data_IF_291906797983
#
_entry.id   IF_291906797983
#
_cell.length_a   1.000
_cell.length_b   1.000
_cell.length_c   1.000
_cell.angle_alpha   90.00
_cell.angle_beta   90.00
_cell.angle_gamma   90.00
#
_symmetry.space_group_name_H-M   'P 1'
#
loop_
_entity.id
_entity.type
_entity.pdbx_description
1 polymer ?
#
# COMPACT_ATOMS: atom_id res chain seq x y z
N UNK A 1 12.96 10.94 6.38
CA UNK A 1 12.75 11.26 5.55
C UNK A 1 11.70 12.78 5.74
N UNK A 2 12.04 13.43 4.08
CA UNK A 2 11.42 14.77 4.40
C UNK A 2 10.28 15.15 3.47
N UNK A 3 10.58 14.39 2.29
CA UNK A 3 8.92 14.40 1.60
C UNK A 3 8.45 13.06 1.51
N UNK A 4 7.38 12.75 1.55
CA UNK A 4 6.47 11.00 1.51
C UNK A 4 5.18 11.59 0.71
N UNK A 5 5.93 10.50 -0.46
CA UNK A 5 4.46 9.90 -1.15
C UNK A 5 3.15 9.11 -0.81
N UNK A 6 1.79 9.41 -0.66
CA UNK A 6 1.12 8.26 -0.11
C UNK A 6 0.33 8.83 -1.73
N UNK A 7 0.49 6.71 -1.46
CA UNK A 7 -0.81 6.41 -3.14
C UNK A 7 -2.15 5.39 -2.57
N UNK A 8 -2.92 6.02 -3.26
CA UNK A 8 -4.28 5.15 -2.71
C UNK A 8 -4.94 4.84 -4.36
N UNK A 9 -5.83 4.14 -4.60
CA UNK A 9 -5.75 3.38 -5.80
C UNK A 9 -6.88 4.28 -5.78
N UNK A 10 -8.07 4.50 -4.97
CA UNK A 10 -9.75 4.81 -4.83
C UNK A 10 -9.51 5.98 -4.43
N UNK A 11 -10.89 6.68 -4.35
CA UNK A 11 -10.57 7.94 -3.66
C UNK A 11 -11.24 7.69 -1.97
N UNK A 12 -12.04 6.51 -1.61
CA UNK A 12 -11.68 6.23 -0.48
C UNK A 12 -10.64 6.09 0.42
N UNK A 13 -9.86 5.67 -0.62
CA UNK A 13 -8.52 5.41 0.44
C UNK A 13 -7.32 6.85 0.52
N UNK A 14 -8.35 7.91 0.02
CA UNK A 14 -7.25 8.79 0.29
C UNK A 14 -7.74 9.88 1.44
N UNK A 15 -9.19 9.59 1.31
CA UNK A 15 -10.38 11.05 1.97
C UNK A 15 -10.24 11.22 3.09
N UNK A 16 -10.01 10.12 4.00
CA UNK A 16 -9.14 11.09 5.42
C UNK A 16 -7.96 11.34 5.25
N UNK A 17 -6.92 11.00 4.50
CA UNK A 17 -5.65 11.82 4.46
C UNK A 17 -6.11 12.91 4.37
N UNK A 18 -6.59 13.26 3.14
CA UNK A 18 -6.23 14.69 3.06
C UNK A 18 -7.53 15.57 3.89
N UNK A 19 -8.03 14.97 4.34
CA UNK A 19 -9.22 15.90 5.82
C UNK A 19 -7.77 15.93 6.37
N UNK A 20 -6.56 15.67 6.52
CA UNK A 20 -5.91 16.12 7.96
C UNK A 20 -4.98 16.43 7.11
N UNK A 21 -4.74 16.74 6.10
CA UNK A 21 -3.30 17.24 5.05
C UNK A 21 -3.98 19.26 5.09
N UNK A 22 -2.98 19.66 5.18
CA UNK A 22 -3.19 21.12 5.06
C UNK A 22 -2.40 21.67 3.47
N UNK A 23 -3.56 21.41 2.80
CA UNK A 23 -3.52 21.56 0.94
C UNK A 23 -2.79 22.77 0.49
N UNK A 24 -1.63 22.73 -0.03
CA UNK A 24 -0.90 23.93 -0.46
C UNK A 24 -0.88 23.99 -1.91
N UNK A 25 -1.26 22.96 -2.67
CA UNK A 25 -0.99 23.05 -3.85
C UNK A 25 -1.35 21.63 -4.14
N UNK A 26 -2.14 21.70 -5.51
CA UNK A 26 -2.92 20.58 -6.09
C UNK A 26 -2.51 20.36 -8.06
N UNK A 27 -2.08 19.08 -8.19
CA UNK A 27 -1.94 19.25 -10.08
C UNK A 27 -2.34 18.21 -10.25
N UNK A 28 -3.02 18.04 -11.58
CA UNK A 28 -2.96 17.12 -12.21
C UNK A 28 -1.96 16.50 -13.48
N UNK A 29 -1.36 15.30 -13.20
CA UNK A 29 -0.96 14.81 -13.99
C UNK A 29 -0.85 13.77 -14.76
N UNK A 30 -0.94 13.05 -16.09
CA UNK A 30 -1.40 11.99 -16.60
C UNK A 30 -2.85 11.53 -16.07
N UNK A 31 -3.95 12.08 -15.85
CA UNK A 31 -5.26 12.20 -15.37
C UNK A 31 -5.68 12.11 -13.88
N UNK A 32 -3.98 11.72 -12.97
CA UNK A 32 -4.14 11.32 -11.92
C UNK A 32 -4.67 12.48 -10.70
N UNK A 33 -4.81 12.98 -9.78
CA UNK A 33 -4.54 14.35 -8.75
C UNK A 33 -3.62 14.46 -7.91
N UNK A 34 -2.80 15.25 -7.83
CA UNK A 34 -1.49 15.30 -6.42
C UNK A 34 -1.35 16.40 -5.58
N UNK A 35 -1.93 15.84 -4.87
CA UNK A 35 -2.57 17.14 -3.38
C UNK A 35 -1.14 17.27 -2.70
N UNK A 36 0.10 18.28 -2.55
CA UNK A 36 0.72 18.35 -2.32
C UNK A 36 0.71 19.16 -0.93
N UNK A 37 1.17 19.21 0.31
CA UNK A 37 0.64 19.58 1.56
C UNK A 37 1.86 19.49 2.56
N UNK A 38 1.53 19.67 3.69
CA UNK A 38 2.21 19.37 5.04
C UNK A 38 1.17 19.05 6.06
N UNK A 39 1.56 17.95 6.74
CA UNK A 39 1.29 17.35 8.14
C UNK A 39 2.04 17.44 9.26
N UNK A 40 2.05 18.25 9.94
CA UNK A 40 2.85 18.83 11.05
C UNK A 40 4.33 19.21 10.99
N UNK A 41 4.87 19.30 9.76
CA UNK A 41 5.86 20.00 9.25
C UNK A 41 6.42 18.82 8.18
N UNK A 42 5.96 17.89 7.94
CA UNK A 42 6.49 17.18 6.86
C UNK A 42 5.89 16.93 5.79
N UNK A 43 6.30 17.20 4.53
CA UNK A 43 6.20 17.48 3.17
C UNK A 43 5.36 16.05 2.84
N UNK A 44 4.55 16.05 2.36
CA UNK A 44 3.47 14.74 1.75
C UNK A 44 2.45 15.35 0.66
N UNK A 45 2.70 14.64 -0.14
CA UNK A 45 1.89 14.30 -1.64
C UNK A 45 1.20 13.27 -1.90
N UNK A 46 -0.15 13.40 -1.58
CA UNK A 46 -1.64 12.37 -1.54
C UNK A 46 -1.71 12.79 -3.04
N UNK A 47 -1.96 11.12 -3.54
CA UNK A 47 -2.29 11.26 -4.68
C UNK A 47 -3.04 9.73 -4.91
N UNK A 48 -4.17 10.10 -5.92
CA UNK A 48 -4.97 8.56 -6.50
C UNK A 48 -4.71 8.31 -7.71
N UNK A 49 -3.71 6.85 -7.69
CA UNK A 49 -3.37 6.43 -8.74
C UNK A 49 -4.31 5.92 -9.96
N UNK A 50 -5.84 5.40 -9.69
CA UNK A 50 -6.76 4.37 -9.90
C UNK A 50 -5.98 2.71 -10.14
N UNK A 51 -7.04 2.20 -10.31
CA UNK A 51 -6.72 0.63 -9.80
C UNK A 51 -5.72 0.22 -11.24
N UNK A 52 -5.33 -0.65 -10.47
CA UNK A 52 -3.94 -1.62 -11.27
C UNK A 52 -2.88 -1.19 -11.48
N UNK A 53 -1.61 -2.10 -11.81
CA UNK A 53 -0.16 -2.14 -11.99
C UNK A 53 0.33 -1.19 -12.92
N UNK A 54 -0.42 -0.63 -13.95
CA UNK A 54 0.14 0.11 -14.98
C UNK A 54 -0.05 1.44 -14.12
N UNK A 55 -1.37 1.94 -13.74
CA UNK A 55 -1.40 2.96 -12.91
C UNK A 55 -0.57 3.42 -12.29
N UNK A 56 -0.70 2.49 -11.19
CA UNK A 56 0.60 2.09 -10.04
C UNK A 56 1.94 2.73 -10.05
N UNK A 57 2.17 2.23 -11.35
CA UNK A 57 3.56 2.33 -11.83
C UNK A 57 4.01 3.39 -12.34
N UNK A 58 2.76 3.94 -13.22
CA UNK A 58 3.00 5.68 -13.79
C UNK A 58 2.65 6.71 -12.19
N UNK A 59 1.80 6.54 -11.68
CA UNK A 59 1.96 7.49 -10.24
C UNK A 59 3.33 7.55 -9.63
N UNK A 60 3.72 5.99 -9.13
CA UNK A 60 5.08 6.15 -8.50
C UNK A 60 6.25 6.70 -8.96
N UNK A 61 6.32 6.45 -10.57
CA UNK A 61 7.31 7.29 -11.46
C UNK A 61 6.93 8.71 -11.05
N UNK A 62 5.75 9.27 -11.17
CA UNK A 62 5.66 10.89 -11.30
C UNK A 62 6.11 10.83 -10.05
N UNK A 63 5.35 10.46 -8.67
CA UNK A 63 5.95 11.13 -7.26
C UNK A 63 7.65 10.97 -7.32
N UNK A 64 8.31 9.96 -7.79
CA UNK A 64 9.79 10.38 -7.76
C UNK A 64 10.49 11.36 -8.42
N UNK A 65 9.83 11.11 -10.31
CA UNK A 65 9.92 12.13 -10.95
C UNK A 65 10.45 13.44 -10.55
N UNK A 66 8.94 13.67 -10.26
CA UNK A 66 8.25 15.36 -10.52
C UNK A 66 8.56 16.03 -8.87
N UNK A 67 8.09 15.41 -7.71
CA UNK A 67 7.87 15.55 -6.63
C UNK A 67 9.42 15.00 -5.81
N UNK A 68 10.29 14.43 -6.40
CA UNK A 68 11.48 13.94 -5.70
C UNK A 68 11.27 13.42 -4.37
N UNK A 69 10.32 12.71 -4.50
CA UNK A 69 9.79 11.81 -2.92
C UNK A 69 11.20 10.58 -2.48
N UNK A 70 11.30 10.69 -1.09
CA UNK A 70 12.15 10.23 -0.72
C UNK A 70 11.68 8.78 -0.36
N UNK A 71 10.22 8.46 -0.05
CA UNK A 71 9.78 7.04 0.19
C UNK A 71 7.82 7.03 -0.22
N UNK A 72 7.80 6.40 -0.22
CA UNK A 72 6.55 5.64 -0.75
C UNK A 72 5.82 4.44 0.06
N UNK A 73 4.59 5.19 0.52
CA UNK A 73 3.50 4.33 0.67
C UNK A 73 2.20 4.53 0.37
N UNK A 74 2.19 2.80 0.10
CA UNK A 74 0.97 2.85 -0.14
C UNK A 74 -0.17 2.68 0.53
N UNK A 75 -1.17 3.06 0.34
CA UNK A 75 -2.59 2.65 1.22
C UNK A 75 -3.45 1.98 0.79
N UNK A 76 -4.82 1.32 1.28
CA UNK A 76 -5.45 0.37 0.31
C UNK A 76 -6.51 -0.48 1.43
N UNK A 77 -6.92 -1.13 0.67
CA UNK A 77 -7.96 -2.12 1.05
C UNK A 77 -7.29 -3.63 0.01
N UNK A 78 -7.42 -5.03 0.74
CA UNK A 78 -7.04 -6.65 0.27
C UNK A 78 -7.47 -7.02 0.64
N UNK A 79 -7.98 -8.98 -0.20
CA UNK A 79 -8.32 -9.52 0.00
C UNK A 79 -7.19 -10.56 0.94
N UNK A 80 -7.79 -11.22 2.00
CA UNK A 80 -7.36 -12.10 3.00
C UNK A 80 -6.59 -13.36 2.48
N UNK A 81 -5.68 -13.79 2.10
CA UNK A 81 -5.02 -15.41 1.97
C UNK A 81 -5.04 -16.04 3.14
N UNK A 82 -3.69 -15.86 4.12
CA UNK A 82 -3.74 -16.50 5.33
C UNK A 82 -4.66 -16.98 5.86
N UNK A 83 -4.63 -18.04 6.53
CA UNK A 83 -5.29 -18.35 7.84
C UNK A 83 -5.90 -17.34 9.07
N UNK A 84 -4.48 -17.04 9.61
CA UNK A 84 -4.63 -15.97 10.38
C UNK A 84 -5.32 -14.66 10.36
N UNK A 85 -5.52 -14.28 9.16
CA UNK A 85 -5.97 -13.15 8.68
C UNK A 85 -7.61 -12.95 8.70
N UNK A 86 -7.88 -11.72 8.84
CA UNK A 86 -9.52 -11.70 9.44
C UNK A 86 -10.04 -10.39 8.39
N UNK A 87 -10.95 -10.23 8.08
CA UNK A 87 -11.64 -8.93 7.65
C UNK A 87 -11.82 -8.41 8.73
N UNK A 88 -11.30 -6.64 8.19
CA UNK A 88 -10.65 -5.62 9.69
C UNK A 88 -9.18 -6.04 9.79
N UNK A 89 -8.04 -6.96 9.94
CA UNK A 89 -7.12 -6.58 10.29
C UNK A 89 -6.43 -6.05 9.58
N UNK A 90 -5.06 -5.54 9.57
CA UNK A 90 -4.11 -4.69 8.73
C UNK A 90 -2.97 -5.64 8.82
N UNK A 91 -2.66 -5.68 7.34
CA UNK A 91 -1.32 -6.35 6.90
C UNK A 91 -0.29 -5.51 6.42
N UNK A 92 1.12 -5.32 7.25
CA UNK A 92 1.96 -4.83 6.81
C UNK A 92 3.48 -5.47 6.07
N UNK A 93 2.73 -4.81 4.58
CA UNK A 93 4.37 -6.09 3.72
C UNK A 93 5.48 -5.87 4.34
N UNK A 94 5.89 -6.91 4.56
CA UNK A 94 7.51 -7.12 4.78
C UNK A 94 8.52 -7.44 3.53
N UNK A 95 7.75 -8.06 2.48
CA UNK A 95 8.12 -7.26 0.82
C UNK A 95 6.80 -8.00 -0.26
N UNK A 96 6.69 -7.93 -1.97
CA UNK A 96 5.63 -8.04 -2.61
C UNK A 96 6.64 -8.47 -3.65
N UNK A 97 5.49 -9.28 -4.35
CA UNK A 97 5.99 -9.80 -5.34
C UNK A 97 4.55 -10.14 -6.57
N UNK A 98 4.66 -10.37 -7.88
CA UNK A 98 3.75 -10.51 -8.77
C UNK A 98 3.34 -11.46 -8.50
N UNK A 99 1.51 -11.98 -8.54
CA UNK A 99 1.39 -13.35 -8.84
C UNK A 99 0.64 -13.70 -10.18
N UNK A 100 0.98 -12.80 -11.27
CA UNK A 100 0.54 -12.47 -12.72
C UNK A 100 1.47 -12.92 -14.04
N UNK A 101 2.63 -12.63 -13.45
CA UNK A 101 3.97 -12.86 -13.81
C UNK A 101 5.39 -13.45 -13.78
N UNK A 102 5.53 -14.47 -15.47
CA UNK A 102 6.97 -15.34 -14.93
C UNK A 102 7.54 -15.03 -14.20
N UNK A 103 8.01 -15.58 -12.79
CA UNK A 103 9.13 -15.36 -11.95
C UNK A 103 10.38 -15.89 -12.56
N UNK A 104 10.47 -16.35 -13.13
CA UNK A 104 12.07 -17.21 -14.29
C UNK A 104 12.14 -15.85 -15.09
N UNK A 105 11.17 -15.09 -15.81
CA UNK A 105 11.50 -14.08 -16.56
C UNK A 105 11.93 -12.77 -15.67
N UNK A 106 11.27 -12.67 -14.54
CA UNK A 106 11.18 -11.63 -13.22
C UNK A 106 12.62 -11.51 -12.55
N UNK A 107 13.35 -13.04 -12.52
CA UNK A 107 14.85 -13.13 -11.98
C UNK A 107 15.70 -13.05 -12.97
N UNK A 108 15.49 -13.63 -14.40
CA UNK A 108 16.56 -13.90 -15.31
C UNK A 108 16.53 -12.18 -16.20
N UNK A 109 15.45 -11.62 -16.17
CA UNK A 109 16.14 -10.22 -17.07
C UNK A 109 16.02 -8.91 -16.08
N UNK A 110 15.80 -7.84 -16.66
CA UNK A 110 15.42 -6.64 -15.50
C UNK A 110 14.33 -6.81 -15.16
N UNK A 111 14.12 -6.60 -13.59
CA UNK A 111 14.75 -6.04 -12.88
C UNK A 111 15.72 -6.92 -12.20
N UNK A 112 15.63 -8.03 -12.69
CA UNK A 112 16.72 -9.40 -11.86
C UNK A 112 16.31 -9.87 -10.08
N UNK A 113 14.96 -9.56 -10.01
CA UNK A 113 14.11 -9.82 -8.84
C UNK A 113 12.67 -10.14 -8.91
N UNK A 114 12.51 -11.09 -7.92
CA UNK A 114 11.05 -12.16 -8.10
C UNK A 114 10.28 -11.11 -7.01
N UNK A 115 10.39 -10.68 -5.70
CA UNK A 115 10.58 -10.12 -5.01
C UNK A 115 11.23 -8.86 -4.40
N UNK A 116 10.12 -7.73 -4.07
CA UNK A 116 10.83 -6.66 -3.18
C UNK A 116 10.45 -6.15 -1.64
N UNK A 117 11.66 -5.71 -1.44
CA UNK A 117 11.38 -5.96 -0.12
C UNK A 117 11.20 -4.30 0.74
N UNK A 118 9.77 -4.40 1.50
CA UNK A 118 10.01 -3.41 1.91
C UNK A 118 10.88 -2.54 2.76
N UNK A 119 10.57 -1.23 3.23
CA UNK A 119 11.74 -0.59 4.04
C UNK A 119 11.64 -0.90 5.45
N UNK A 120 12.58 -1.73 6.10
CA UNK A 120 12.57 -1.83 8.08
C UNK A 120 11.95 -0.83 8.71
N UNK A 121 12.24 0.45 7.77
CA UNK A 121 12.68 1.35 9.19
C UNK A 121 11.04 1.80 8.84
N UNK A 122 10.72 1.52 7.84
CA UNK A 122 8.95 2.05 7.44
C UNK A 122 7.95 1.01 8.23
N UNK A 123 8.49 -0.34 8.15
CA UNK A 123 7.79 -1.44 8.58
C UNK A 123 7.65 -0.88 9.93
N UNK A 124 9.32 -0.86 10.45
CA UNK A 124 8.71 -0.54 12.41
C UNK A 124 8.01 1.12 12.67
N UNK A 125 8.12 1.38 11.73
CA UNK A 125 6.69 2.66 12.01
C UNK A 125 5.73 2.44 12.29
N UNK A 126 5.50 1.45 11.04
CA UNK A 126 4.17 1.18 10.50
C UNK A 126 3.15 0.27 11.88
N UNK A 127 4.47 -0.86 12.33
CA UNK A 127 4.05 -1.61 13.69
C UNK A 127 4.12 -0.43 14.71
N UNK A 128 4.96 0.55 15.00
CA UNK A 128 4.59 1.29 16.10
C UNK A 128 3.17 2.39 16.27
N UNK A 129 3.11 2.40 14.79
CA UNK A 129 1.64 3.10 14.70
C UNK A 129 0.09 1.98 15.12
N UNK A 130 0.47 1.36 14.45
CA UNK A 130 -0.40 0.63 14.78
C UNK A 130 -0.93 0.06 16.47
N UNK A 131 0.60 -0.01 17.23
CA UNK A 131 0.52 -0.22 18.59
C UNK A 131 -0.04 1.22 19.11
N UNK A 132 0.21 2.36 19.01
CA UNK A 132 -0.32 3.40 19.55
C UNK A 132 -0.90 3.94 19.00
N UNK A 133 -1.94 3.51 18.04
CA UNK A 133 -3.43 3.75 17.43
C UNK A 133 -4.78 3.25 18.45
N UNK A 134 -5.78 4.05 18.23
CA UNK A 134 -6.67 3.44 19.57
C UNK A 134 -7.83 2.04 18.68
N UNK A 135 -6.99 2.02 17.65
CA UNK A 135 -7.75 0.79 16.82
C UNK A 135 -7.72 -0.72 17.67
N UNK A 136 -8.52 -1.53 17.90
CA UNK A 136 -8.43 -2.66 18.28
C UNK A 136 -8.64 -3.35 17.31
N UNK A 137 -7.42 -4.18 16.62
CA UNK A 137 -7.48 -4.80 15.16
C UNK A 137 -5.94 -5.51 15.33
N UNK A 138 -6.11 -6.52 14.69
CA UNK A 138 -4.79 -7.65 14.64
C UNK A 138 -3.51 -7.35 13.90
N UNK A 139 -2.66 -6.59 13.80
CA UNK A 139 -1.62 -6.18 13.15
C UNK A 139 -0.68 -7.81 12.19
N UNK A 140 -0.44 -7.96 10.89
CA UNK A 140 0.18 -9.05 10.66
C UNK A 140 1.25 -8.19 10.02
N UNK A 141 2.44 -9.17 9.90
CA UNK A 141 4.12 -8.41 8.44
C UNK A 141 3.91 -9.33 7.99
N UNK A 142 4.09 -9.23 6.89
CA UNK A 142 4.40 -10.41 5.91
C UNK A 142 4.36 -10.33 4.14
N UNK A 143 3.84 -11.19 3.31
CA UNK A 143 3.95 -11.02 1.86
C UNK A 143 2.94 -10.58 1.77
N UNK A 144 2.66 -9.73 0.71
CA UNK A 144 1.51 -8.97 -0.22
C UNK A 144 1.79 -9.28 -1.63
N UNK A 145 1.15 -10.11 -2.29
CA UNK A 145 0.69 -10.35 -3.52
C UNK A 145 -0.08 -9.59 -4.44
N UNK A 146 0.17 -9.06 -5.91
CA UNK A 146 -0.42 -8.53 -6.49
C UNK A 146 -0.83 -8.70 -8.12
N UNK A 147 -1.67 -8.46 -8.12
CA UNK A 147 -2.09 -9.03 -9.89
C UNK A 147 -2.53 -7.93 -10.51
N UNK A 148 -3.11 -8.14 -11.88
CA UNK A 148 -4.62 -7.46 -12.60
C UNK A 148 -5.83 -7.84 -12.85
N UNK A 149 -6.35 -8.49 -11.33
CA UNK A 149 -7.72 -9.02 -11.12
C UNK A 149 -8.11 -8.97 -9.54
N UNK A 150 -9.26 -8.69 -9.78
CA UNK A 150 -9.61 -9.23 -8.45
C UNK A 150 -9.90 -10.52 -7.53
N UNK A 151 -9.67 -10.92 -6.88
CA UNK A 151 -9.62 -12.50 -6.37
C UNK A 151 -10.68 -12.85 -5.97
N UNK A 152 -11.68 -13.29 -6.32
CA UNK A 152 -12.90 -13.85 -5.65
C UNK A 152 -13.34 -15.32 -6.23
N UNK A 153 -12.72 -16.19 -6.49
CA UNK A 153 -12.53 -17.75 -7.11
C UNK A 153 -11.77 -18.39 -6.03
N UNK A 154 -12.31 -19.16 -5.01
CA UNK A 154 -11.72 -19.92 -4.30
C UNK A 154 -10.42 -21.20 -4.93
N UNK A 155 -10.97 -21.28 -6.01
CA UNK A 155 -9.36 -22.08 -6.89
C UNK A 155 -8.17 -21.37 -6.87
N UNK A 156 -8.64 -19.57 -7.45
CA UNK A 156 -7.23 -19.18 -7.86
C UNK A 156 -6.70 -18.91 -6.40
N UNK A 157 -7.92 -18.58 -5.51
CA UNK A 157 -7.35 -18.10 -3.87
C UNK A 157 -6.53 -19.82 -3.15
N UNK A 158 -6.93 -20.72 -3.63
CA UNK A 158 -5.85 -21.98 -3.33
C UNK A 158 -4.62 -22.09 -3.90
N UNK A 159 -4.67 -21.64 -5.39
CA UNK A 159 -3.64 -21.88 -5.99
C UNK A 159 -2.42 -20.50 -5.30
N UNK A 160 -3.07 -19.21 -4.80
CA UNK A 160 -2.04 -18.19 -5.02
C UNK A 160 -1.99 -18.83 -3.72
N UNK A 161 -1.95 -19.23 -2.54
CA UNK A 161 -1.71 -19.51 -1.27
C UNK A 161 -0.60 -20.33 -1.65
N UNK A 162 -0.97 -21.92 -2.03
CA UNK A 162 0.25 -22.94 -2.34
C UNK A 162 1.45 -22.27 -3.04
N UNK A 163 1.73 -21.27 -3.90
CA UNK A 163 2.61 -20.72 -4.88
C UNK A 163 3.10 -19.37 -4.28
N UNK A 164 2.78 -18.77 -3.60
CA UNK A 164 3.80 -17.64 -2.91
C UNK A 164 3.44 -17.73 -1.24
N UNK A 165 2.72 -18.44 -0.58
CA UNK A 165 2.49 -17.98 1.09
C UNK A 165 2.04 -17.40 1.30
N UNK A 166 1.38 -15.99 0.91
CA UNK A 166 0.91 -14.86 1.01
C UNK A 166 -0.09 -14.76 2.29
N UNK A 167 0.10 -13.01 2.64
CA UNK A 167 -1.20 -12.65 3.76
C UNK A 167 -2.27 -12.01 3.21
N UNK A 168 -2.24 -11.24 2.02
CA UNK A 168 -3.06 -11.02 1.42
C UNK A 168 -2.67 -10.49 -0.29
N UNK A 169 -4.09 -10.16 -1.23
CA UNK A 169 -3.84 -9.77 -2.60
C UNK A 169 -4.30 -8.51 -2.77
N UNK A 170 -4.02 -8.12 -3.52
CA UNK A 170 -4.08 -6.56 -3.99
C UNK A 170 -4.02 -6.16 -5.47
N UNK A 171 -3.98 -5.21 -6.19
CA UNK A 171 -3.86 -4.61 -7.70
C UNK A 171 -2.81 -3.88 -7.89
N UNK A 172 -2.23 -3.14 -7.01
CA UNK A 172 -1.12 -2.05 -7.16
C UNK A 172 0.41 -2.24 -6.21
N UNK A 173 0.33 -2.61 -5.08
CA UNK A 173 1.62 -2.93 -4.10
C UNK A 173 2.88 -3.27 -4.51
N UNK A 174 3.06 -4.39 -5.64
CA UNK A 174 3.85 -4.68 -6.08
C UNK A 174 4.94 -3.83 -7.31
N UNK A 175 3.62 -3.18 -7.84
CA UNK A 175 4.44 -2.31 -9.15
C UNK A 175 4.83 -0.87 -8.37
N UNK A 176 3.91 -0.52 -7.57
CA UNK A 176 4.46 0.54 -6.66
C UNK A 176 6.31 0.18 -5.91
N UNK A 177 6.05 -1.56 -5.51
CA UNK A 177 7.31 -2.07 -4.81
C UNK A 177 8.45 -1.67 -5.82
N UNK A 178 8.34 -2.17 -7.04
CA UNK A 178 9.18 -2.71 -8.30
C UNK A 178 9.40 -1.39 -8.65
N UNK A 179 8.62 -0.34 -9.16
CA UNK A 179 9.16 1.32 -9.04
C UNK A 179 10.40 1.70 -8.43
N UNK A 180 9.50 1.28 -6.63
CA UNK A 180 10.79 1.95 -6.11
C UNK A 180 12.07 1.48 -5.93
N UNK A 181 11.95 0.15 -6.01
CA UNK A 181 13.01 -0.53 -6.20
C UNK A 181 14.34 -0.08 -7.14
N UNK A 182 13.64 0.03 -8.46
CA UNK A 182 14.46 0.41 -9.64
C UNK A 182 15.26 2.07 -9.17
N UNK A 183 14.69 2.66 -8.60
CA UNK A 183 14.98 3.79 -8.35
C UNK A 183 15.54 4.43 -6.83
N UNK A 184 15.67 3.07 -6.38
CA UNK A 184 16.43 3.07 -5.25
C UNK A 184 15.51 3.76 -4.43
N UNK A 185 14.35 4.09 -4.39
CA UNK A 185 13.80 4.51 -3.03
C UNK A 185 12.99 3.62 -2.25
N UNK A 186 13.10 3.96 -0.83
CA UNK A 186 12.37 3.36 0.37
C UNK A 186 10.64 3.29 0.07
N UNK A 187 10.03 2.02 0.14
CA UNK A 187 8.38 2.25 -0.09
C UNK A 187 8.09 1.01 1.18
N UNK A 188 6.60 1.00 1.19
CA UNK A 188 5.91 0.41 2.37
C UNK A 188 4.70 0.08 1.95
N UNK A 189 3.59 -1.11 1.84
CA UNK A 189 2.65 -1.30 1.30
C UNK A 189 1.69 -1.44 2.99
N UNK A 190 0.41 -0.61 2.66
CA UNK A 190 -0.22 -1.27 3.92
C UNK A 190 -1.80 -0.95 3.40
N UNK A 191 -2.31 -2.76 4.13
CA UNK A 191 -3.31 -3.12 3.49
C UNK A 191 -4.58 -3.69 5.17
N UNK A 192 -5.80 -3.12 4.95
CA UNK A 192 -6.71 -3.18 5.78
C UNK A 192 -7.44 -4.14 4.56
N UNK A 193 -7.89 -5.47 5.45
CA UNK A 193 -8.07 -6.93 4.89
C UNK A 193 -9.90 -6.33 4.64
N UNK A 194 -10.49 -6.14 3.35
CA UNK A 194 -12.27 -5.96 2.80
C UNK A 194 -12.78 -7.23 2.50
N UNK A 195 -12.00 -8.14 2.60
CA UNK A 195 -12.92 -9.45 2.14
C UNK A 195 -12.14 -10.71 2.39
N UNK A 196 -12.33 -12.34 1.95
CA UNK A 196 -11.44 -13.24 2.03
C UNK A 196 -11.45 -13.49 0.81
N UNK A 197 -11.21 -12.80 -0.22
CA UNK A 197 -10.56 -13.19 -1.59
C UNK A 197 -10.92 -14.68 -2.26
N UNK A 198 -12.58 -14.53 -1.99
CA UNK A 198 -13.50 -16.41 -2.65
C UNK A 198 -14.60 -15.86 -3.14
N UNK A 199 -15.52 -16.77 -2.87
CA UNK A 199 -16.75 -16.79 -3.42
C UNK A 199 -17.63 -15.72 -3.05
N UNK A 200 -17.45 -15.21 -1.64
CA UNK A 200 -18.57 -14.20 -1.28
C UNK A 200 -17.67 -12.75 -1.23
N UNK A 201 -16.45 -12.42 -1.76
CA UNK A 201 -15.52 -11.56 -2.10
C UNK A 201 -16.09 -9.89 -2.06
N UNK A 202 -16.79 -10.33 -2.92
CA UNK A 202 -17.63 -8.69 -3.59
C UNK A 202 -18.59 -8.64 -2.90
N UNK A 203 -19.50 -9.33 -2.01
CA UNK A 203 -20.42 -9.03 -1.03
C UNK A 203 -19.42 -8.31 0.49
N UNK A 204 -18.32 -9.35 0.78
CA UNK A 204 -17.56 -8.78 1.74
C UNK A 204 -17.35 -7.03 1.86
N UNK A 205 -16.80 -6.71 0.53
CA UNK A 205 -15.34 -5.95 -0.39
C UNK A 205 -16.62 -4.79 -0.08
N UNK A 206 -18.24 -5.11 -0.69
CA UNK A 206 -19.30 -3.59 -0.62
C UNK A 206 -19.04 -3.51 0.91
N UNK A 207 -19.64 -4.18 1.40
CA UNK A 207 -19.87 -3.80 3.03
C UNK A 207 -18.76 -3.22 3.47
N UNK A 208 -17.58 -3.93 3.44
CA UNK A 208 -16.42 -3.06 4.68
C UNK A 208 -15.60 -2.56 4.37
N UNK A 209 -14.83 -2.53 2.31
CA UNK A 209 -13.88 -1.17 2.00
C UNK A 209 -14.01 -0.12 2.12
N UNK A 210 -14.95 1.06 2.82
CA UNK A 210 -14.70 1.89 3.31
C UNK A 210 -13.98 2.30 4.64
N UNK A 211 -14.44 0.90 5.66
CA UNK A 211 -14.55 1.05 6.85
C UNK A 211 -12.68 0.49 6.74
N UNK A 212 -12.20 -0.27 6.11
CA UNK A 212 -10.98 -1.06 6.05
C UNK A 212 -9.69 0.51 5.61
N UNK A 213 -10.91 1.01 4.59
CA UNK A 213 -9.75 2.29 3.96
C UNK A 213 -9.74 3.25 4.94
N UNK A 214 -10.24 3.75 5.99
CA UNK A 214 -10.30 4.58 6.87
C UNK A 214 -9.22 4.02 8.36
N UNK A 215 -9.24 2.36 8.36
CA UNK A 215 -8.22 2.10 9.42
C UNK A 215 -7.06 2.15 8.87
N UNK A 216 -6.88 2.07 7.56
CA UNK A 216 -5.61 1.98 7.02
C UNK A 216 -4.96 3.77 7.22
N UNK A 217 -5.92 4.76 6.92
CA UNK A 217 -5.67 5.99 7.20
C UNK A 217 -4.87 6.81 7.74
N UNK A 218 -5.53 5.81 9.15
CA UNK A 218 -4.99 6.28 10.85
C UNK A 218 -3.77 5.60 10.97
N UNK A 219 -3.63 4.34 10.23
CA UNK A 219 -2.50 4.58 10.53
C UNK A 219 -1.31 4.81 10.59
N UNK A 220 -1.54 5.35 9.06
CA UNK A 220 -0.19 6.32 8.31
C UNK A 220 -0.15 7.71 9.12
N UNK A 221 -1.91 8.20 9.35
CA UNK A 221 -1.52 9.26 10.07
C UNK A 221 -0.89 9.39 11.96
N UNK A 222 -1.18 8.32 12.22
CA UNK A 222 0.00 7.55 13.55
C UNK A 222 1.05 7.66 12.82
N UNK A 223 1.36 7.25 11.64
CA UNK A 223 2.79 7.27 11.09
C UNK A 223 3.90 8.56 11.23
N UNK A 224 2.95 9.52 10.41
CA UNK A 224 3.50 11.12 10.33
C UNK A 224 3.28 11.44 11.60
N UNK A 225 2.85 11.02 12.72
CA UNK A 225 3.22 11.53 13.98
C UNK A 225 4.30 11.05 14.31
N UNK A 226 4.93 10.30 14.24
CA UNK A 226 5.57 9.12 14.72
C UNK A 226 7.00 9.37 14.35
N UNK A 227 7.06 9.94 13.07
CA UNK A 227 8.34 10.30 11.86
C UNK A 227 8.40 11.78 13.15
N UNK A 228 7.30 12.57 13.20
CA UNK A 228 8.15 14.14 13.76
C UNK A 228 8.88 13.87 15.16
N UNK A 229 8.36 13.16 15.85
CA UNK A 229 9.05 13.39 17.02
C UNK A 229 10.27 12.52 17.28
N UNK A 230 10.91 12.09 16.33
CA UNK A 230 12.55 11.41 16.49
C UNK A 230 13.02 12.73 15.63
N UNK A 231 12.93 13.84 14.95
CA UNK A 231 13.58 14.77 14.77
C UNK A 231 13.52 16.35 15.63
N UNK A 232 12.75 16.36 16.78
CA UNK A 232 12.55 17.22 17.94
C UNK A 232 13.74 16.55 19.31
N UNK A 233 14.77 15.87 18.84
CA UNK A 233 15.83 15.14 19.56
C UNK A 233 17.04 15.36 19.04
#
# INVERSE_FOLDING_TARGET
MNRIGIIGAMQIEIDLLLEKLVIQEEQTIAGMPFYIGEFMGIEVIITRSGVGKVNAAACAQTLIHKFDVDSIINTGVAGGLHSDVKVGDIVISTNVTHHDVSKTQMKNLFPFQEQFIASKELVELARKACISSSLQIAVHEGRIISGECFVEDSKLKAKLIDEYAPHCTEMEGVAIGHVAYINDISFLIIRCISDSADDEAQISYDDFAKTAANYCSEIIIEMLKNIKSKTVL
#
